data_IF_334427245923
#
_entry.id   IF_334427245923
#
_cell.length_a   1.000
_cell.length_b   1.000
_cell.length_c   1.000
_cell.angle_alpha   90.00
_cell.angle_beta   90.00
_cell.angle_gamma   90.00
#
_symmetry.space_group_name_H-M   'P 1'
#
loop_
_entity.id
_entity.type
_entity.pdbx_description
1 polymer ?
#
# COMPACT_ATOMS: atom_id res chain seq x y z
N UNK A 1 26.93 16.49 -20.56
CA UNK A 1 25.66 17.30 -20.73
C UNK A 1 24.67 15.93 -21.74
N UNK A 2 25.56 15.83 -23.02
CA UNK A 2 24.93 15.06 -24.25
C UNK A 2 24.06 13.41 -24.07
N UNK A 3 25.04 12.93 -22.93
CA UNK A 3 24.42 11.46 -22.56
C UNK A 3 23.11 10.92 -22.30
N UNK A 4 22.98 12.57 -21.39
CA UNK A 4 21.80 12.34 -20.14
C UNK A 4 20.16 12.95 -21.37
N UNK A 5 20.45 13.58 -22.40
CA UNK A 5 19.03 13.28 -23.11
C UNK A 5 18.82 12.20 -24.41
N UNK A 6 19.81 11.68 -24.52
CA UNK A 6 19.74 10.12 -25.31
C UNK A 6 18.89 9.45 -24.60
N UNK A 7 19.31 9.18 -23.10
CA UNK A 7 18.38 8.31 -22.82
C UNK A 7 16.62 8.65 -21.91
N UNK A 8 16.78 9.94 -22.18
CA UNK A 8 15.73 10.16 -22.00
C UNK A 8 14.43 9.95 -23.54
N UNK A 9 15.18 10.58 -24.48
CA UNK A 9 14.36 10.23 -25.54
C UNK A 9 14.83 8.59 -25.29
N UNK A 10 14.91 8.02 -25.47
CA UNK A 10 14.86 6.47 -25.69
C UNK A 10 14.37 5.72 -25.20
N UNK A 11 13.97 6.47 -23.90
CA UNK A 11 12.81 5.69 -22.62
C UNK A 11 11.56 6.02 -23.19
N UNK A 12 11.11 7.29 -23.70
CA UNK A 12 10.48 8.15 -24.02
C UNK A 12 9.72 7.25 -25.83
N UNK A 13 10.72 6.64 -26.51
CA UNK A 13 10.29 6.55 -27.38
C UNK A 13 10.02 4.84 -27.31
N UNK A 14 10.66 3.93 -26.37
CA UNK A 14 10.36 2.66 -26.05
C UNK A 14 8.82 2.90 -25.39
N UNK A 15 8.22 3.56 -24.30
CA UNK A 15 6.98 3.32 -23.57
C UNK A 15 6.04 3.88 -24.88
N UNK A 16 5.95 5.00 -25.71
CA UNK A 16 5.49 5.49 -27.12
C UNK A 16 5.13 4.07 -28.11
N UNK A 17 5.94 2.89 -28.63
CA UNK A 17 5.88 2.10 -29.05
C UNK A 17 5.52 0.86 -28.26
N UNK A 18 5.41 0.72 -27.15
CA UNK A 18 5.06 -0.40 -26.37
C UNK A 18 3.54 -0.07 -26.06
N UNK A 19 2.81 1.54 -25.68
CA UNK A 19 1.92 1.87 -25.99
C UNK A 19 0.86 1.36 -27.25
N UNK A 20 1.33 1.82 -28.57
CA UNK A 20 1.52 2.00 -29.52
C UNK A 20 1.13 0.29 -30.15
N UNK A 21 1.99 -0.51 -29.58
CA UNK A 21 2.11 -1.73 -29.72
C UNK A 21 0.51 -2.46 -29.02
N UNK A 22 0.58 -2.37 -28.01
CA UNK A 22 -1.10 -2.79 -27.07
C UNK A 22 -1.83 -2.51 -27.56
N UNK A 23 -1.96 -0.95 -28.31
CA UNK A 23 -3.46 -0.86 -29.15
C UNK A 23 -3.81 -1.43 -30.10
N UNK A 24 -2.46 -1.18 -31.17
CA UNK A 24 -2.76 -2.29 -32.00
C UNK A 24 -3.08 -4.15 -32.05
N UNK A 25 -2.41 -4.11 -30.96
CA UNK A 25 -3.26 -5.74 -30.39
C UNK A 25 -4.45 -6.10 -29.98
N UNK A 26 -5.28 -4.85 -29.28
CA UNK A 26 -6.12 -4.41 -28.79
C UNK A 26 -7.32 -4.54 -29.74
N UNK A 27 -6.85 -3.81 -31.21
CA UNK A 27 -7.63 -3.98 -32.57
C UNK A 27 -7.52 -5.32 -33.13
N UNK A 28 -6.33 -6.14 -33.36
CA UNK A 28 -6.28 -7.36 -33.87
C UNK A 28 -6.65 -8.07 -33.43
N UNK A 29 -7.11 -8.66 -31.79
CA UNK A 29 -7.57 -8.83 -30.71
C UNK A 29 -8.34 -8.79 -29.91
N UNK A 30 -9.77 -8.76 -30.84
CA UNK A 30 -10.59 -7.48 -29.79
C UNK A 30 -11.68 -8.14 -29.02
N UNK A 31 -11.74 -9.98 -29.37
CA UNK A 31 -12.27 -10.54 -28.46
C UNK A 31 -11.56 -11.32 -27.23
N UNK A 32 -10.30 -12.03 -27.43
CA UNK A 32 -9.42 -11.65 -26.46
C UNK A 32 -9.13 -10.77 -25.42
N UNK A 33 -9.12 -9.81 -25.70
CA UNK A 33 -8.83 -8.12 -25.23
C UNK A 33 -9.91 -7.60 -24.05
N UNK A 34 -11.27 -8.00 -25.06
CA UNK A 34 -12.15 -8.15 -24.04
C UNK A 34 -12.82 -9.31 -22.83
N UNK A 35 -12.69 -9.97 -23.01
CA UNK A 35 -12.83 -11.21 -22.48
C UNK A 35 -11.62 -11.15 -21.25
N UNK A 36 -10.15 -10.38 -21.32
CA UNK A 36 -9.34 -10.56 -20.41
C UNK A 36 -9.43 -9.56 -19.94
N UNK A 37 -10.47 -8.37 -20.22
CA UNK A 37 -10.74 -7.19 -19.58
C UNK A 37 -11.99 -7.52 -18.60
N UNK A 38 -12.84 -8.58 -18.82
CA UNK A 38 -14.11 -9.09 -17.97
C UNK A 38 -13.77 -9.99 -16.76
N UNK A 39 -12.22 -10.59 -17.34
CA UNK A 39 -12.10 -10.84 -16.42
C UNK A 39 -11.29 -10.68 -15.23
N UNK A 40 -10.55 -8.92 -15.53
CA UNK A 40 -9.85 -8.36 -14.51
C UNK A 40 -10.62 -7.63 -14.22
N UNK A 41 -12.19 -6.98 -14.80
CA UNK A 41 -13.42 -6.97 -13.91
C UNK A 41 -13.87 -7.84 -12.65
N UNK A 42 -14.40 -9.21 -12.89
CA UNK A 42 -14.79 -10.13 -12.46
C UNK A 42 -13.75 -10.35 -11.04
N UNK A 43 -12.19 -9.89 -11.31
CA UNK A 43 -11.40 -10.45 -10.12
C UNK A 43 -11.35 -9.11 -9.23
N UNK A 44 -11.59 -7.77 -9.60
CA UNK A 44 -11.45 -7.00 -9.09
C UNK A 44 -12.80 -6.32 -8.08
N UNK A 45 -14.07 -7.07 -9.26
CA UNK A 45 -15.28 -6.42 -8.27
C UNK A 45 -15.57 -7.60 -7.22
N UNK A 46 -15.48 -8.87 -7.64
CA UNK A 46 -15.38 -10.02 -6.92
C UNK A 46 -14.59 -10.29 -5.33
N UNK A 47 -13.46 -10.18 -5.78
CA UNK A 47 -12.69 -10.05 -5.15
C UNK A 47 -11.53 -9.46 -3.80
N UNK A 48 -11.24 -7.87 -4.88
CA UNK A 48 -10.43 -6.84 -4.42
C UNK A 48 -11.41 -5.86 -3.95
N UNK A 49 -12.57 -5.54 -4.11
CA UNK A 49 -13.37 -4.26 -3.97
C UNK A 49 -13.90 -4.85 -2.09
N UNK A 50 -14.98 -5.61 -2.45
CA UNK A 50 -15.43 -6.16 -1.49
C UNK A 50 -14.24 -6.68 0.19
N UNK A 51 -13.01 -6.86 -0.17
CA UNK A 51 -11.60 -7.40 0.79
C UNK A 51 -11.33 -5.86 1.08
N UNK A 52 -10.98 -4.90 0.18
CA UNK A 52 -9.96 -3.64 0.59
C UNK A 52 -10.93 -2.84 1.02
N UNK A 53 -12.29 -2.47 0.91
CA UNK A 53 -13.31 -0.74 1.06
C UNK A 53 -13.50 -0.87 2.35
N UNK A 54 -13.74 -2.24 3.03
CA UNK A 54 -13.66 -1.99 4.35
C UNK A 54 -12.80 -1.42 5.62
N UNK A 55 -11.82 -2.03 5.02
CA UNK A 55 -10.43 -1.37 5.61
C UNK A 55 -9.78 -0.30 5.12
N UNK A 56 -9.88 0.22 4.25
CA UNK A 56 -9.76 1.60 3.25
C UNK A 56 -11.00 2.77 4.21
N UNK A 57 -12.19 2.47 4.26
CA UNK A 57 -13.00 3.48 4.87
C UNK A 57 -12.62 3.07 6.24
N UNK A 58 -12.43 2.25 7.41
CA UNK A 58 -11.98 2.79 8.73
C UNK A 58 -10.42 3.49 8.71
N UNK A 59 -9.40 2.77 7.82
CA UNK A 59 -8.71 3.72 7.70
C UNK A 59 -8.75 5.21 7.35
N UNK A 60 -9.41 5.29 6.46
CA UNK A 60 -9.68 7.29 6.47
C UNK A 60 -10.38 7.49 7.45
N UNK A 61 -11.08 7.20 8.09
CA UNK A 61 -12.19 7.38 9.53
C UNK A 61 -11.02 7.48 10.25
N UNK A 62 -10.46 6.91 11.32
CA UNK A 62 -9.14 6.61 11.87
C UNK A 62 -8.14 7.49 12.26
N UNK A 63 -7.52 7.43 10.64
CA UNK A 63 -6.57 8.98 10.34
C UNK A 63 -7.46 9.94 10.84
N UNK A 64 -8.77 10.39 9.84
CA UNK A 64 -9.39 11.52 10.40
C UNK A 64 -9.96 11.92 11.37
N UNK A 65 -9.72 10.54 12.50
CA UNK A 65 -10.13 11.11 14.11
C UNK A 65 -8.67 11.32 14.94
N UNK A 66 -7.88 11.68 14.04
CA UNK A 66 -7.03 11.64 14.52
C UNK A 66 -5.82 10.49 15.69
N UNK A 67 -6.20 8.83 15.32
CA UNK A 67 -5.85 7.92 15.95
C UNK A 67 -4.33 7.69 15.23
N UNK A 68 -4.03 7.96 14.12
CA UNK A 68 -2.56 7.79 13.45
C UNK A 68 -2.05 8.65 14.87
N UNK A 69 -1.98 10.18 15.08
CA UNK A 69 -0.98 10.89 16.00
C UNK A 69 -1.12 9.81 17.05
N UNK A 70 -2.32 9.30 18.07
CA UNK A 70 -2.28 8.92 18.87
C UNK A 70 -1.12 7.52 18.99
N UNK A 71 -1.49 6.96 17.82
CA UNK A 71 -0.62 5.58 17.89
C UNK A 71 1.19 6.22 17.57
N UNK A 72 1.18 7.14 16.92
CA UNK A 72 2.26 8.15 16.84
C UNK A 72 3.27 8.18 18.21
N UNK A 73 2.28 9.14 18.63
CA UNK A 73 2.96 9.30 20.29
C UNK A 73 3.20 8.24 20.96
N UNK A 74 2.34 7.27 20.97
CA UNK A 74 2.20 6.12 21.66
C UNK A 74 4.03 5.00 21.41
N UNK A 75 3.71 5.05 20.30
CA UNK A 75 4.33 3.78 19.44
C UNK A 75 6.09 4.69 19.31
N UNK A 76 6.17 5.81 19.16
CA UNK A 76 7.24 6.63 19.18
C UNK A 76 8.49 6.11 19.91
N UNK A 77 8.40 5.32 20.86
CA UNK A 77 9.90 5.17 21.94
C UNK A 77 9.84 3.57 21.04
N UNK A 78 9.37 2.87 19.95
CA UNK A 78 9.40 2.17 19.55
C UNK A 78 10.20 1.78 17.93
N UNK A 79 9.36 2.39 17.18
CA UNK A 79 9.24 2.83 15.91
C UNK A 79 10.70 3.90 15.71
N UNK A 80 10.79 4.73 16.36
CA UNK A 80 11.76 5.43 16.06
C UNK A 80 13.73 5.16 16.09
N UNK A 81 13.85 4.62 17.45
CA UNK A 81 15.29 3.90 17.86
C UNK A 81 15.15 2.04 16.73
N UNK A 82 14.19 1.20 16.30
CA UNK A 82 13.95 -0.02 15.96
C UNK A 82 13.90 0.08 14.21
N UNK A 83 13.36 1.22 13.78
CA UNK A 83 12.81 1.37 12.44
C UNK A 83 13.50 2.64 11.75
N UNK A 84 13.72 3.12 12.52
CA UNK A 84 13.94 4.87 11.89
C UNK A 84 12.95 5.66 11.08
N UNK A 85 11.54 5.53 11.57
CA UNK A 85 10.57 6.01 10.75
C UNK A 85 9.47 6.77 11.86
N UNK A 86 8.76 7.68 11.58
CA UNK A 86 7.96 8.74 12.53
C UNK A 86 7.23 7.18 13.10
N UNK A 87 6.58 7.85 14.42
CA UNK A 87 5.68 6.81 15.49
C UNK A 87 4.43 6.90 14.55
N UNK A 88 3.96 7.66 13.52
CA UNK A 88 2.75 7.74 12.69
C UNK A 88 2.49 6.41 12.04
N UNK A 89 4.40 5.90 11.63
CA UNK A 89 4.60 4.77 10.75
C UNK A 89 3.81 3.32 11.33
N UNK A 90 3.92 3.88 12.94
CA UNK A 90 3.01 2.79 13.57
C UNK A 90 1.49 2.27 13.08
N UNK A 91 1.29 3.19 12.78
CA UNK A 91 -0.12 2.90 12.27
C UNK A 91 -0.36 2.10 11.31
N UNK A 92 0.55 2.50 10.28
CA UNK A 92 0.99 2.09 8.88
C UNK A 92 1.70 0.78 8.69
N UNK A 93 2.18 0.24 9.87
CA UNK A 93 2.50 -1.10 9.80
C UNK A 93 1.29 -1.81 11.02
N UNK A 94 0.42 -1.61 11.75
CA UNK A 94 -0.43 -2.07 12.17
C UNK A 94 -1.42 -2.68 11.44
N UNK A 95 -1.79 -1.83 10.50
CA UNK A 95 -3.07 -1.85 8.97
C UNK A 95 -1.93 -2.70 8.10
N UNK A 96 -1.33 -2.33 7.75
CA UNK A 96 0.25 -3.04 6.59
C UNK A 96 -0.10 -4.51 7.11
N UNK A 97 0.05 -4.85 8.09
CA UNK A 97 0.31 -6.31 8.81
C UNK A 97 -1.17 -7.12 8.60
N UNK A 98 -2.12 -6.42 9.13
CA UNK A 98 -3.39 -6.80 9.73
C UNK A 98 -4.04 -7.51 8.34
N UNK A 99 -4.22 -5.92 7.57
CA UNK A 99 -4.79 -6.26 5.99
C UNK A 99 -3.96 -6.25 4.16
N UNK A 100 -2.59 -6.31 5.02
CA UNK A 100 -1.48 -6.70 3.62
C UNK A 100 -1.67 -5.88 2.77
N UNK A 101 -0.76 -5.98 1.45
CA UNK A 101 -1.04 -5.17 0.33
C UNK A 101 -2.32 -4.86 -0.23
N UNK A 102 -2.61 -3.70 -1.10
CA UNK A 102 -1.63 -2.49 -0.84
C UNK A 102 -1.97 -1.75 -0.24
N UNK A 103 -2.41 -2.04 0.99
CA UNK A 103 -2.84 -0.94 2.02
C UNK A 103 -1.87 -0.14 2.84
N UNK A 104 -0.57 -0.90 3.06
CA UNK A 104 0.50 -0.42 3.81
C UNK A 104 1.49 0.64 2.72
N UNK A 105 1.20 0.59 1.56
CA UNK A 105 1.94 1.52 0.75
C UNK A 105 0.83 3.06 0.60
N UNK A 106 -0.80 2.51 0.40
CA UNK A 106 -1.33 3.62 0.08
C UNK A 106 -1.76 4.43 1.51
N UNK A 107 -1.47 3.90 2.84
CA UNK A 107 -0.85 4.73 4.00
C UNK A 107 0.04 5.31 4.17
N UNK A 108 1.19 4.90 3.91
CA UNK A 108 2.47 5.61 4.00
C UNK A 108 2.37 6.83 2.67
N UNK A 109 1.71 6.64 1.76
CA UNK A 109 1.41 7.92 0.71
C UNK A 109 0.64 8.66 1.38
N UNK A 110 -0.52 8.60 2.32
CA UNK A 110 -1.29 9.75 2.86
C UNK A 110 0.35 10.00 4.23
N UNK A 111 0.60 9.37 4.89
CA UNK A 111 1.78 10.01 5.82
C UNK A 111 2.29 11.23 4.69
N UNK A 112 2.72 10.75 3.72
CA UNK A 112 3.59 11.90 2.90
C UNK A 112 3.01 12.56 2.15
N UNK A 113 1.48 12.70 1.79
CA UNK A 113 1.22 13.73 1.66
C UNK A 113 0.49 14.99 2.58
N UNK A 114 0.38 14.29 4.07
CA UNK A 114 0.27 15.07 5.17
C UNK A 114 1.43 15.89 5.82
N UNK A 115 2.45 15.22 5.08
CA UNK A 115 3.79 15.74 6.39
C UNK A 115 4.11 15.50 7.15
N UNK A 116 3.58 14.39 7.32
CA UNK A 116 3.99 13.38 8.69
C UNK A 116 5.06 12.74 8.85
N UNK A 117 5.32 12.07 7.85
CA UNK A 117 6.63 11.56 7.29
C UNK A 117 7.25 12.20 5.83
N UNK A 118 8.92 12.25 6.04
CA UNK A 118 9.94 12.52 5.01
C UNK A 118 9.46 11.32 4.13
N UNK A 119 10.54 11.43 3.01
CA UNK A 119 10.30 11.15 1.45
C UNK A 119 11.41 9.91 2.00
N UNK A 120 12.53 9.65 2.83
CA UNK A 120 13.04 8.77 3.34
C UNK A 120 12.70 7.35 4.38
N UNK A 121 12.11 8.46 4.85
CA UNK A 121 11.49 8.00 5.90
C UNK A 121 9.74 7.04 5.59
N UNK A 122 9.56 7.34 4.20
CA UNK A 122 7.95 6.85 3.30
C UNK A 122 9.01 5.51 2.88
N UNK A 123 9.65 5.79 2.47
CA UNK A 123 10.74 4.53 1.63
C UNK A 123 11.16 3.14 2.41
N UNK A 124 11.80 3.49 3.91
CA UNK A 124 11.66 2.93 5.31
C UNK A 124 10.51 2.40 5.60
N UNK A 125 9.40 2.73 5.57
CA UNK A 125 8.05 2.02 5.63
C UNK A 125 7.96 1.31 4.88
N UNK A 126 7.78 1.57 4.03
CA UNK A 126 6.56 0.79 2.71
C UNK A 126 7.65 -0.43 2.36
N UNK A 127 8.75 -0.46 2.83
CA UNK A 127 9.66 -1.65 2.90
C UNK A 127 9.45 -2.77 3.30
N UNK A 128 8.59 -2.62 4.57
CA UNK A 128 8.37 -3.36 5.67
C UNK A 128 6.89 -3.34 5.97
N UNK A 129 5.99 -2.87 5.43
CA UNK A 129 4.92 -2.65 5.44
C UNK A 129 3.33 -2.99 4.28
N UNK A 130 4.45 -3.80 3.59
CA UNK A 130 3.45 -4.10 2.76
C UNK A 130 3.97 -5.69 2.40
N UNK A 131 2.66 -6.93 3.33
CA UNK A 131 3.22 -7.87 3.12
C UNK A 131 1.18 -8.83 3.24
N UNK A 132 1.61 -9.77 2.86
CA UNK A 132 0.22 -10.62 2.47
C UNK A 132 -0.46 -10.86 3.98
N UNK A 133 -1.81 -10.75 3.49
CA UNK A 133 -2.71 -10.45 4.86
C UNK A 133 -2.42 -11.58 5.69
N UNK A 134 -3.13 -12.34 6.84
CA UNK A 134 -3.63 -13.19 7.48
C UNK A 134 -4.22 -14.42 6.52
N UNK A 135 -5.52 -13.65 6.17
CA UNK A 135 -6.64 -14.49 5.37
C UNK A 135 -6.06 -14.95 4.34
N UNK A 136 -5.06 -14.62 3.46
CA UNK A 136 -4.06 -15.13 2.51
C UNK A 136 -3.13 -15.97 2.54
N UNK A 137 -2.06 -15.69 3.96
CA UNK A 137 -1.79 -16.65 3.92
C UNK A 137 -2.02 -17.97 4.49
N UNK A 138 -2.95 -17.83 5.54
CA UNK A 138 -3.73 -18.78 6.67
C UNK A 138 -4.81 -20.06 5.64
N UNK A 139 -5.88 -18.99 4.50
CA UNK A 139 -7.04 -19.40 3.99
C UNK A 139 -6.49 -19.78 2.68
N UNK A 140 -6.04 -18.99 2.15
CA UNK A 140 -5.61 -19.17 0.41
C UNK A 140 -4.07 -20.16 0.22
N UNK A 141 -3.27 -20.22 0.94
CA UNK A 141 -2.02 -20.93 0.74
C UNK A 141 -1.73 -22.22 1.37
N UNK A 142 -2.24 -21.92 2.74
CA UNK A 142 -1.86 -23.14 4.00
C UNK A 142 -2.97 -23.60 3.69
N UNK A 143 -4.22 -23.61 3.66
CA UNK A 143 -5.67 -24.52 3.54
C UNK A 143 -5.36 -25.06 2.05
N UNK A 144 -5.94 -23.63 1.41
CA UNK A 144 -6.23 -24.07 0.00
C UNK A 144 -5.10 -24.67 -1.06
N UNK A 145 -3.74 -24.57 -0.91
CA UNK A 145 -2.48 -24.35 -1.61
C UNK A 145 -2.06 -25.82 -1.30
N UNK A 146 -1.59 -26.02 -0.04
CA UNK A 146 -1.21 -26.96 0.40
C UNK A 146 -1.90 -27.93 1.27
N UNK A 147 -3.52 -27.55 1.19
CA UNK A 147 -4.23 -29.10 1.89
C UNK A 147 -3.99 -28.84 3.47
N UNK A 148 -3.22 -27.87 4.09
CA UNK A 148 -2.53 -28.27 5.68
C UNK A 148 -2.82 -27.01 6.50
N UNK A 149 -3.96 -26.34 7.20
CA UNK A 149 -3.79 -25.51 8.35
C UNK A 149 -2.82 -25.28 8.78
N UNK A 150 -2.23 -26.46 9.41
CA UNK A 150 -1.03 -26.07 10.04
C UNK A 150 0.34 -25.76 9.83
N UNK A 151 0.08 -25.55 8.43
CA UNK A 151 1.38 -24.71 7.99
C UNK A 151 1.37 -22.75 7.72
N UNK A 152 -0.09 -22.90 8.23
CA UNK A 152 -0.10 -21.12 8.37
C UNK A 152 0.28 -20.79 9.53
N UNK A 153 0.46 -20.94 10.49
CA UNK A 153 1.51 -20.27 11.71
C UNK A 153 3.01 -20.34 11.45
N UNK A 154 3.21 -21.40 10.51
CA UNK A 154 4.22 -21.17 9.99
C UNK A 154 4.94 -19.96 8.71
N UNK A 155 4.50 -20.41 7.87
CA UNK A 155 4.24 -18.99 6.90
C UNK A 155 3.78 -17.95 7.07
N UNK A 156 3.22 -17.55 8.37
CA UNK A 156 2.91 -16.20 8.85
C UNK A 156 4.20 -15.40 9.57
N UNK A 157 4.47 -16.47 10.80
CA UNK A 157 5.97 -15.93 11.11
C UNK A 157 7.16 -15.96 10.19
N UNK A 158 7.23 -16.48 9.15
CA UNK A 158 8.54 -16.31 8.39
C UNK A 158 8.15 -15.28 7.42
N UNK A 159 6.67 -15.17 7.23
CA UNK A 159 6.51 -13.57 6.14
C UNK A 159 6.83 -12.42 7.01
N UNK A 160 6.47 -12.21 8.66
CA UNK A 160 6.35 -11.52 9.52
C UNK A 160 7.40 -10.68 9.86
N UNK A 161 8.62 -12.12 10.34
CA UNK A 161 9.91 -11.77 10.53
C UNK A 161 10.74 -11.47 9.54
N UNK A 162 10.40 -11.71 8.12
CA UNK A 162 10.96 -11.22 7.22
C UNK A 162 11.19 -10.18 7.05
N UNK A 163 9.81 -9.40 6.86
CA UNK A 163 9.28 -8.17 6.98
C UNK A 163 9.99 -7.27 7.96
N UNK A 164 9.90 -7.63 9.06
CA UNK A 164 10.64 -6.75 10.49
C UNK A 164 11.82 -6.82 10.28
N UNK A 165 12.26 -7.66 9.41
CA UNK A 165 14.02 -8.27 9.51
C UNK A 165 14.66 -6.66 8.22
N UNK A 166 13.62 -6.91 7.12
CA UNK A 166 13.85 -5.94 6.50
C UNK A 166 13.27 -4.25 6.64
N UNK A 167 12.64 -4.23 7.76
CA UNK A 167 12.83 -2.87 8.28
C UNK A 167 13.71 -2.78 9.21
N UNK A 168 14.23 -3.61 9.87
CA UNK A 168 15.42 -3.36 10.51
C UNK A 168 16.87 -3.23 9.56
N UNK A 169 16.67 -3.55 8.35
CA UNK A 169 17.82 -3.43 7.26
C UNK A 169 18.00 -1.89 6.69
N UNK A 170 16.74 -1.37 6.44
CA UNK A 170 16.00 -0.84 5.76
C UNK A 170 16.07 1.04 6.59
N UNK A 171 16.48 0.51 8.05
CA UNK A 171 16.79 1.33 9.19
C UNK A 171 18.06 2.32 8.25
N UNK A 172 18.82 1.74 8.09
CA UNK A 172 20.01 2.61 7.39
C UNK A 172 20.16 3.37 6.18
N UNK A 173 18.78 2.85 5.35
CA UNK A 173 18.94 3.31 3.91
C UNK A 173 18.63 4.96 4.50
N UNK A 174 19.39 6.12 3.92
CA UNK A 174 19.47 7.40 3.67
C UNK A 174 19.56 8.35 5.14
N UNK A 175 20.35 7.59 6.13
CA UNK A 175 20.77 7.52 7.28
C UNK A 175 21.03 9.12 7.64
N UNK A 176 21.98 9.92 6.65
CA UNK A 176 22.28 10.97 6.93
C UNK A 176 21.09 11.82 6.42
N UNK A 177 19.92 11.58 5.96
CA UNK A 177 19.10 12.58 5.84
C UNK A 177 18.57 13.51 7.36
N UNK A 178 17.96 14.50 7.20
CA UNK A 178 17.09 15.03 8.89
C UNK A 178 15.61 14.19 8.76
N UNK A 179 15.56 13.70 9.85
CA UNK A 179 14.34 13.14 10.20
C UNK A 179 13.94 13.52 10.96
N UNK A 180 12.24 13.72 11.16
CA UNK A 180 11.61 14.72 12.15
C UNK A 180 12.27 14.78 13.08
N UNK A 181 11.92 15.57 13.58
CA UNK A 181 12.39 16.06 15.58
C UNK A 181 11.34 15.04 16.42
N UNK A 182 11.72 14.08 16.89
CA UNK A 182 11.00 13.15 17.91
C UNK A 182 10.61 14.14 19.43
N UNK A 183 9.40 13.96 19.52
CA UNK A 183 8.58 14.61 20.40
C UNK A 183 8.78 13.58 21.86
N UNK A 184 10.22 13.47 22.30
CA UNK A 184 10.37 12.75 23.52
C UNK A 184 10.05 13.84 24.82
N UNK A 185 8.93 12.66 25.54
CA UNK A 185 8.57 13.57 27.36
C UNK A 185 7.83 12.25 28.02
N UNK A 186 8.14 12.65 29.28
CA UNK A 186 7.09 12.08 30.96
C UNK A 186 5.88 12.58 30.35
N UNK A 187 4.95 11.38 30.78
CA UNK A 187 3.43 11.15 30.84
C UNK A 187 3.11 10.72 29.11
N UNK A 188 3.49 9.84 28.30
CA UNK A 188 3.29 9.50 27.04
C UNK A 188 1.53 9.08 26.58
N UNK A 189 1.25 8.33 27.80
CA UNK A 189 -0.14 8.53 27.65
C UNK A 189 -1.28 9.65 27.90
N UNK A 190 -0.43 10.55 28.79
CA UNK A 190 -1.69 11.74 28.50
C UNK A 190 -1.48 12.63 27.36
N UNK A 191 -0.26 12.14 27.19
CA UNK A 191 0.47 13.40 25.63
C UNK A 191 -0.30 12.70 24.53
N UNK A 192 -0.42 11.13 24.66
CA UNK A 192 -0.84 10.70 23.14
C UNK A 192 -2.54 11.39 22.70
N UNK A 193 -3.29 10.83 23.79
CA UNK A 193 -5.05 11.66 24.19
C UNK A 193 -5.14 13.09 23.45
N UNK A 194 -4.01 13.62 24.31
CA UNK A 194 -3.97 15.15 24.03
C UNK A 194 -3.74 15.16 22.50
N UNK A 195 -3.07 14.55 21.88
CA UNK A 195 -2.73 14.66 20.70
C UNK A 195 -3.55 13.82 19.76
N UNK A 196 -4.71 12.93 20.11
CA UNK A 196 -5.69 12.83 19.14
C UNK A 196 -6.53 14.19 19.24
N UNK A 197 -7.10 14.18 20.56
CA UNK A 197 -7.72 15.36 20.36
C UNK A 197 -7.46 16.35 19.69
N UNK A 198 -6.26 17.29 19.52
CA UNK A 198 -5.57 18.07 18.92
C UNK A 198 -5.66 17.33 17.50
N UNK A 199 -5.49 16.41 17.33
CA UNK A 199 -5.18 16.38 15.96
C UNK A 199 -7.25 16.39 15.03
N UNK A 200 -7.84 15.92 15.74
CA UNK A 200 -9.25 15.64 15.32
C UNK A 200 -9.73 17.33 15.57
N UNK A 201 -9.57 17.95 16.52
CA UNK A 201 -9.41 19.48 16.81
C UNK A 201 -9.53 20.26 15.18
N UNK A 202 -7.61 19.68 14.81
CA UNK A 202 -7.07 20.45 13.91
C UNK A 202 -7.83 19.82 12.23
N UNK A 203 -8.43 18.45 12.18
CA UNK A 203 -9.41 17.99 11.10
C UNK A 203 -10.48 19.18 11.03
N UNK A 204 -11.36 19.65 12.10
CA UNK A 204 -12.62 20.17 12.22
C UNK A 204 -13.54 19.80 11.20
N UNK A 205 -13.69 18.74 10.54
CA UNK A 205 -14.70 18.54 9.73
C UNK A 205 -15.61 17.32 10.03
N UNK A 206 -17.05 17.49 10.47
CA UNK A 206 -18.11 16.95 10.78
C UNK A 206 -18.22 15.30 10.61
N UNK A 207 -18.04 14.32 11.47
CA UNK A 207 -17.85 13.19 11.28
C UNK A 207 -18.95 12.86 10.60
N UNK A 208 -20.24 13.12 9.64
CA UNK A 208 -21.14 12.74 8.50
C UNK A 208 -20.12 13.25 7.24
N UNK A 209 -19.28 14.64 6.95
CA UNK A 209 -18.78 14.47 6.37
C UNK A 209 -17.34 13.70 6.29
N UNK A 210 -16.84 13.16 7.10
CA UNK A 210 -15.87 12.94 7.50
C UNK A 210 -16.06 11.21 6.90
N UNK A 211 -16.89 10.65 6.90
CA UNK A 211 -17.17 9.32 6.72
C UNK A 211 -17.68 9.64 5.27
N UNK A 212 -18.24 10.58 4.68
CA UNK A 212 -18.50 10.86 3.14
C UNK A 212 -17.72 11.04 2.39
N UNK A 213 -15.97 11.41 2.83
CA UNK A 213 -15.41 11.74 2.31
C UNK A 213 -14.22 10.56 2.32
N UNK A 214 -14.25 9.39 3.63
CA UNK A 214 -13.45 8.24 3.81
C UNK A 214 -13.83 7.50 2.80
N UNK A 215 -15.66 7.28 2.82
CA UNK A 215 -15.78 6.44 1.34
C UNK A 215 -15.59 6.71 -0.19
N UNK A 216 -15.16 7.86 -0.13
CA UNK A 216 -15.12 8.67 -1.71
C UNK A 216 -13.88 8.29 -1.94
N UNK A 217 -12.92 8.59 -0.96
CA UNK A 217 -11.80 8.58 -1.45
C UNK A 217 -11.37 7.24 -1.32
N UNK A 218 -11.94 6.00 -0.85
CA UNK A 218 -11.66 4.67 -1.25
C UNK A 218 -11.98 4.17 -1.93
N UNK A 219 -13.18 4.67 -2.67
CA UNK A 219 -13.63 4.39 -3.45
C UNK A 219 -12.88 4.72 -4.72
N UNK A 220 -12.94 5.49 -4.72
CA UNK A 220 -11.61 6.42 -5.89
C UNK A 220 -10.29 5.86 -6.18
N UNK A 221 -9.47 5.18 -4.65
CA UNK A 221 -8.70 4.44 -4.63
C UNK A 221 -8.58 3.05 -5.36
N UNK A 222 -9.95 2.49 -5.07
CA UNK A 222 -10.36 1.20 -5.45
C UNK A 222 -10.37 1.08 -6.97
N UNK A 223 -11.05 1.96 -7.68
CA UNK A 223 -10.93 2.27 -8.96
C UNK A 223 -9.39 2.32 -9.86
N UNK A 224 -8.89 3.08 -9.18
CA UNK A 224 -7.56 3.04 -9.85
C UNK A 224 -7.03 1.80 -9.86
N UNK A 225 -7.10 1.12 -8.49
CA UNK A 225 -6.85 -0.16 -8.29
C UNK A 225 -6.86 -1.13 -9.91
N UNK A 226 -8.84 -1.09 -9.85
CA UNK A 226 -9.01 -1.68 -10.96
C UNK A 226 -9.44 -1.80 -11.82
N UNK A 227 -9.17 -0.80 -12.11
CA UNK A 227 -8.48 -0.19 -13.65
C UNK A 227 -6.85 -0.56 -14.02
N UNK A 228 -5.76 -0.74 -13.06
CA UNK A 228 -4.76 -1.54 -13.34
C UNK A 228 -5.28 -3.01 -13.46
N UNK A 229 -5.68 -3.36 -12.71
CA UNK A 229 -5.93 -4.92 -12.86
C UNK A 229 -6.72 -5.35 -14.46
N UNK A 230 -7.69 -4.61 -14.68
CA UNK A 230 -8.14 -4.99 -15.94
C UNK A 230 -6.96 -4.36 -16.94
N UNK A 231 -5.78 -3.17 -17.05
CA UNK A 231 -4.61 -3.26 -17.82
C UNK A 231 -4.12 -4.37 -18.06
N UNK A 232 -3.78 -4.59 -16.94
CA UNK A 232 -2.45 -6.07 -17.04
C UNK A 232 -3.24 -7.25 -17.50
N UNK A 233 -4.54 -7.76 -17.04
CA UNK A 233 -5.34 -8.29 -17.69
C UNK A 233 -5.28 -8.57 -19.09
N UNK A 234 -5.56 -7.69 -19.77
CA UNK A 234 -5.21 -7.09 -21.32
C UNK A 234 -3.57 -7.81 -21.64
N UNK A 235 -3.18 -7.22 -20.95
CA UNK A 235 -1.69 -6.99 -21.39
C UNK A 235 -1.30 -8.52 -21.38
N UNK A 236 -1.18 -9.10 -20.33
CA UNK A 236 -1.15 -10.77 -20.13
C UNK A 236 -1.61 -11.40 -21.11
N UNK A 237 -3.02 -11.21 -21.56
CA UNK A 237 -3.40 -11.77 -22.40
C UNK A 237 -2.52 -11.92 -23.83
N UNK A 238 -2.71 -10.78 -23.68
CA UNK A 238 -2.00 -10.36 -25.25
C UNK A 238 -0.89 -11.03 -25.31
N UNK A 239 0.38 -11.09 -24.23
CA UNK A 239 1.20 -11.91 -24.78
C UNK A 239 1.27 -13.18 -24.68
N UNK A 240 0.12 -13.91 -24.15
CA UNK A 240 -0.65 -15.76 -24.30
C UNK A 240 -0.82 -15.68 -25.48
N UNK A 241 -1.51 -14.83 -26.38
CA UNK A 241 -2.11 -14.82 -27.59
C UNK A 241 -0.89 -14.85 -28.98
N UNK A 242 -0.13 -14.25 -28.25
CA UNK A 242 1.64 -13.82 -29.36
C UNK A 242 2.56 -15.08 -29.00
N UNK A 243 2.11 -16.11 -28.37
CA UNK A 243 3.16 -16.99 -27.78
C UNK A 243 4.17 -17.04 -26.90
N UNK A 244 4.73 -15.50 -26.31
CA UNK A 244 5.47 -15.44 -25.43
C UNK A 244 5.67 -15.64 -24.13
N UNK A 245 4.69 -16.05 -23.50
CA UNK A 245 4.04 -16.43 -22.44
C UNK A 245 3.75 -17.23 -22.67
N UNK A 246 4.41 -18.88 -22.09
CA UNK A 246 3.12 -20.09 -22.08
C UNK A 246 1.63 -20.24 -21.68
N UNK A 247 0.69 -20.86 -22.11
CA UNK A 247 -0.47 -21.13 -21.88
C UNK A 247 -0.77 -21.09 -20.23
#
# INVERSE_FOLDING_TARGET
MKTRNKKVFLKSYLSASIAVFITISLVWFPEHAFEAAVNGLNIWWNVVFPALLPFFICAEILMGLGVVHFMGVLLEPFMRPIFNVPGEGSFVMAMGLASGFPIGSILTTRLREQNLCTKTEGERLMSFTNTADPLFMFGAVAVGMFGNAGLGAAIAAAHYLSSLSVGLIMRFHGSKERSLPSKYGRKIISRAFTSLYEARKKDGRPVGQLMGEAIRNSVNTLLLIGGFIILFSVIINVFKVLGVIGV
#
